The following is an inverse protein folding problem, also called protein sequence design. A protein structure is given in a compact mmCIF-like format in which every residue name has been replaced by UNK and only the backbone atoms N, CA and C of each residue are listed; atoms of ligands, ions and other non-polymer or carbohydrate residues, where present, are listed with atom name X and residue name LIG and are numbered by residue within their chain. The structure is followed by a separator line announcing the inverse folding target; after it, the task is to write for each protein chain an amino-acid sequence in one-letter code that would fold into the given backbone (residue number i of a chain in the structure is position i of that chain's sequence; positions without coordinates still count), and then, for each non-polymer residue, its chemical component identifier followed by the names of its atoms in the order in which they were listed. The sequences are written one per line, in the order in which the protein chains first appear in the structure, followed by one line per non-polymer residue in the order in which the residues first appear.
data_IF_970368480332
#
_entry.id   IF_970368480332
#
_cell.length_a   1.000
_cell.length_b   1.000
_cell.length_c   1.000
_cell.angle_alpha   90.00
_cell.angle_beta   90.00
_cell.angle_gamma   90.00
#
_symmetry.space_group_name_H-M   'P 1'
#
loop_
_entity.id
_entity.type
_entity.pdbx_description
1 polymer ?
#
# COMPACT_ATOMS: atom_id res chain seq x y z
N UNK A 1 18.71 -3.42 -16.22
CA UNK A 1 18.89 -3.34 -14.87
C UNK A 1 19.61 -2.37 -14.02
N UNK A 2 19.28 -2.37 -13.18
CA UNK A 2 20.57 -1.18 -12.29
C UNK A 2 21.79 -1.56 -12.69
N UNK A 3 22.90 -1.26 -13.17
CA UNK A 3 24.54 -1.98 -12.98
C UNK A 3 24.85 -2.18 -11.32
N UNK A 4 24.28 -2.19 -10.82
CA UNK A 4 24.60 -2.41 -9.56
C UNK A 4 23.88 -3.80 -8.61
N UNK A 5 22.37 -4.03 -9.26
CA UNK A 5 21.95 -5.46 -9.11
C UNK A 5 22.76 -6.15 -9.81
N UNK A 6 23.01 -6.24 -10.60
CA UNK A 6 23.90 -7.34 -11.93
C UNK A 6 24.71 -7.67 -10.79
N UNK A 7 25.91 -6.72 -10.45
CA UNK A 7 26.97 -6.69 -9.52
C UNK A 7 26.08 -7.30 -8.53
N UNK A 8 25.77 -7.16 -7.56
CA UNK A 8 25.11 -7.69 -6.28
C UNK A 8 24.67 -9.24 -6.81
N UNK A 9 23.74 -9.79 -7.62
CA UNK A 9 23.71 -10.87 -8.02
C UNK A 9 25.09 -11.63 -8.25
N UNK A 10 26.23 -10.82 -8.73
CA UNK A 10 27.46 -11.65 -9.04
C UNK A 10 28.30 -12.20 -7.52
N UNK A 11 28.11 -10.86 -7.06
CA UNK A 11 28.84 -11.18 -5.32
C UNK A 11 27.78 -12.27 -5.02
N UNK A 12 26.75 -12.69 -5.07
CA UNK A 12 25.85 -13.51 -4.32
C UNK A 12 26.01 -15.35 -4.71
N UNK A 13 27.14 -15.32 -5.78
CA UNK A 13 27.45 -16.56 -6.26
C UNK A 13 28.29 -17.44 -5.54
N UNK A 14 29.45 -16.52 -5.21
CA UNK A 14 30.81 -17.11 -4.16
C UNK A 14 29.80 -17.62 -2.91
N UNK A 15 30.96 -18.19 -1.93
CA UNK A 15 30.59 -18.69 -0.84
C UNK A 15 31.49 -17.83 0.09
N UNK A 16 31.20 -17.57 1.34
CA UNK A 16 32.01 -16.53 2.06
C UNK A 16 33.43 -16.30 2.08
N UNK A 17 34.38 -17.68 1.97
CA UNK A 17 35.22 -18.21 2.26
C UNK A 17 36.05 -17.99 0.50
N UNK A 18 35.25 -17.90 -0.68
CA UNK A 18 36.10 -17.84 -1.69
C UNK A 18 35.87 -16.69 -2.39
N UNK A 19 35.05 -15.00 -1.57
CA UNK A 19 34.36 -14.19 -2.13
C UNK A 19 35.51 -13.08 -2.88
N UNK A 20 35.72 -13.25 -4.24
CA UNK A 20 36.65 -11.86 -4.93
C UNK A 20 36.72 -10.98 -4.06
N UNK A 21 38.03 -10.08 -4.00
CA UNK A 21 37.80 -8.64 -3.61
C UNK A 21 36.78 -7.52 -4.36
N UNK A 22 35.88 -7.19 -3.56
CA UNK A 22 34.67 -6.19 -4.42
C UNK A 22 35.05 -5.20 -5.10
N UNK A 23 36.45 -4.82 -5.28
CA UNK A 23 37.45 -3.73 -6.04
C UNK A 23 37.14 -4.30 -7.82
N UNK A 24 37.75 -5.92 -7.82
CA UNK A 24 37.49 -6.54 -8.81
C UNK A 24 35.96 -6.74 -9.62
N UNK A 25 35.37 -7.07 -8.70
CA UNK A 25 33.88 -6.78 -9.01
C UNK A 25 33.42 -5.52 -9.16
N UNK A 26 33.28 -4.61 -8.92
CA UNK A 26 33.12 -3.16 -8.85
C UNK A 26 33.64 -2.74 -10.02
N UNK A 27 34.90 -3.15 -10.30
CA UNK A 27 35.61 -2.55 -11.74
C UNK A 27 34.73 -3.18 -13.15
N UNK A 28 34.51 -4.66 -13.27
CA UNK A 28 33.85 -5.12 -13.94
C UNK A 28 32.28 -4.88 -14.48
N UNK A 29 31.85 -4.13 -13.41
CA UNK A 29 30.09 -3.82 -13.41
C UNK A 29 30.38 -2.11 -13.89
N UNK A 30 31.34 -1.77 -13.54
CA UNK A 30 31.84 -0.11 -13.18
C UNK A 30 30.64 0.67 -12.41
N UNK A 31 30.64 0.03 -11.28
CA UNK A 31 30.13 0.02 -10.04
C UNK A 31 31.04 0.62 -8.99
N UNK A 32 31.00 1.71 -8.03
CA UNK A 32 31.85 2.30 -7.03
C UNK A 32 31.55 0.89 -5.76
N UNK A 33 32.99 0.83 -5.41
CA UNK A 33 33.23 -0.52 -4.78
C UNK A 33 32.73 -0.59 -3.23
N UNK A 34 32.96 0.77 -2.57
CA UNK A 34 31.92 0.88 -1.34
C UNK A 34 30.69 0.92 -1.39
N UNK A 35 30.03 1.45 -2.69
CA UNK A 35 28.50 1.05 -2.62
C UNK A 35 27.79 -0.84 -2.78
N UNK A 36 28.81 -1.16 -3.76
CA UNK A 36 28.99 -2.05 -3.68
C UNK A 36 28.69 -3.62 -2.31
N UNK A 37 29.52 -2.85 -1.65
CA UNK A 37 30.04 -3.40 -0.45
C UNK A 37 29.22 -3.31 0.21
N UNK A 38 29.13 -1.86 0.94
CA UNK A 38 27.37 -1.64 1.52
C UNK A 38 26.38 -2.00 1.40
N UNK A 39 25.67 -2.48 0.03
CA UNK A 39 24.46 -2.64 -0.37
C UNK A 39 24.70 -4.52 -0.03
N UNK A 40 25.86 -5.25 -0.29
CA UNK A 40 25.68 -6.61 0.27
C UNK A 40 25.73 -6.89 1.27
N UNK A 41 26.59 -6.03 2.27
CA UNK A 41 26.60 -6.37 3.89
C UNK A 41 25.23 -5.84 4.09
N UNK A 42 24.13 -5.30 3.33
CA UNK A 42 22.99 -4.86 3.77
C UNK A 42 22.82 -3.52 4.76
N UNK A 43 23.56 -2.43 4.46
CA UNK A 43 23.97 -1.47 5.09
C UNK A 43 23.56 -0.04 4.21
N UNK A 44 22.91 -0.48 3.19
CA UNK A 44 22.10 0.09 2.28
C UNK A 44 21.31 -0.61 1.22
N UNK A 45 19.83 -0.26 1.69
CA UNK A 45 18.90 -0.71 0.62
C UNK A 45 18.47 -0.14 -0.36
N UNK A 46 18.09 -1.20 -1.38
CA UNK A 46 17.50 -0.14 -2.56
C UNK A 46 16.14 0.92 -2.35
N UNK A 47 16.42 1.96 -3.08
CA UNK A 47 15.08 2.62 -2.94
C UNK A 47 14.08 2.48 -2.91
N UNK A 48 13.31 1.55 -3.56
CA UNK A 48 11.77 0.65 -3.49
C UNK A 48 12.21 -0.06 -2.27
N UNK A 49 13.31 -0.92 -1.58
CA UNK A 49 12.91 -1.40 -0.34
C UNK A 49 12.68 -0.34 0.63
N UNK A 50 13.52 0.69 0.63
CA UNK A 50 13.28 1.49 1.52
C UNK A 50 12.26 2.18 1.44
N UNK A 51 11.38 2.80 0.76
CA UNK A 51 9.89 3.23 0.31
C UNK A 51 8.85 1.90 0.99
N UNK A 52 9.12 0.83 0.54
CA UNK A 52 7.83 -0.53 1.22
C UNK A 52 8.76 -1.06 2.48
N UNK A 53 9.61 -0.61 3.30
CA UNK A 53 9.81 -0.28 4.58
C UNK A 53 9.49 0.66 5.42
N UNK A 54 8.98 2.09 4.80
CA UNK A 54 8.36 3.05 5.41
C UNK A 54 7.04 3.38 4.94
N UNK A 55 6.17 2.88 4.29
CA UNK A 55 5.08 2.74 4.37
C UNK A 55 4.36 1.61 5.75
N UNK A 56 3.01 2.45 5.88
CA UNK A 56 2.39 1.77 6.59
C UNK A 56 2.10 0.37 7.00
N UNK A 57 1.56 -0.27 5.73
CA UNK A 57 1.00 -0.78 4.98
C UNK A 57 2.58 -2.18 4.12
N UNK A 58 2.38 -3.58 4.55
CA UNK A 58 2.89 -4.15 4.35
C UNK A 58 2.08 -4.41 2.58
N UNK A 59 3.47 -4.41 1.14
CA UNK A 59 2.38 -4.82 0.01
C UNK A 59 1.37 -5.59 -0.31
N UNK A 60 1.14 -6.87 0.86
CA UNK A 60 0.22 -7.09 1.11
C UNK A 60 -0.73 -6.92 1.68
N UNK A 61 -1.08 -6.63 2.73
CA UNK A 61 -2.08 -5.70 2.95
C UNK A 61 -2.77 -4.52 2.08
N UNK A 62 -1.91 -3.70 1.98
CA UNK A 62 -2.28 -3.01 0.97
C UNK A 62 -3.19 -3.71 -0.31
N UNK A 63 -2.26 -4.51 -1.20
CA UNK A 63 -3.27 -5.21 -2.01
C UNK A 63 -4.84 -6.09 -1.32
N UNK A 64 -4.49 -6.62 0.01
CA UNK A 64 -6.15 -7.04 0.27
C UNK A 64 -6.94 -5.65 0.67
N UNK A 65 -6.63 -4.58 1.01
CA UNK A 65 -7.09 -3.62 1.16
C UNK A 65 -8.08 -3.00 0.04
N UNK A 66 -7.14 -3.21 -1.33
CA UNK A 66 -7.47 -2.88 -2.72
C UNK A 66 -8.43 -3.27 -3.24
N UNK A 67 -8.41 -4.73 -2.98
CA UNK A 67 -9.70 -6.12 -3.55
C UNK A 67 -10.96 -5.14 -2.35
N UNK A 68 -10.74 -5.95 -1.50
CA UNK A 68 -12.14 -5.04 -0.27
C UNK A 68 -12.56 -3.61 -0.75
N UNK A 69 -12.05 -2.65 -1.24
CA UNK A 69 -12.54 -1.75 -1.54
C UNK A 69 -13.56 -2.30 -3.29
N UNK A 70 -12.78 -2.65 -3.64
CA UNK A 70 -13.16 -3.73 -5.05
C UNK A 70 -14.00 -4.33 -4.69
N UNK A 71 -14.34 -5.26 -3.88
CA UNK A 71 -15.64 -6.16 -3.60
C UNK A 71 -17.29 -4.95 -3.08
N UNK A 72 -16.73 -4.14 -2.39
CA UNK A 72 -17.68 -2.98 -1.72
C UNK A 72 -18.23 -2.35 -2.76
N UNK A 73 -17.33 -1.87 -3.70
CA UNK A 73 -17.94 -0.65 -4.57
C UNK A 73 -18.97 -1.99 -5.80
N UNK A 74 -18.36 -2.85 -5.86
CA UNK A 74 -18.95 -3.71 -6.85
C UNK A 74 -20.64 -4.18 -6.34
N UNK A 75 -20.59 -4.16 -4.74
CA UNK A 75 -22.06 -4.37 -4.15
C UNK A 75 -23.00 -2.67 -4.08
N UNK A 76 -22.17 -1.98 -4.87
CA UNK A 76 -22.68 -0.56 -4.81
C UNK A 76 -22.48 0.26 -3.12
N UNK A 77 -21.31 -0.16 -2.66
CA UNK A 77 -21.50 0.16 -1.18
C UNK A 77 -19.81 0.88 -0.64
N UNK A 78 -19.56 1.99 -2.13
CA UNK A 78 -18.20 2.49 -1.51
C UNK A 78 -17.73 2.74 -0.33
N UNK A 79 -16.41 2.39 -0.08
CA UNK A 79 -15.94 3.10 1.65
C UNK A 79 -15.56 3.76 1.52
N UNK A 80 -16.00 4.57 2.58
CA UNK A 80 -16.04 6.57 2.91
C UNK A 80 -14.35 6.54 2.97
N UNK A 81 -13.64 7.94 2.55
CA UNK A 81 -12.21 8.02 3.17
C UNK A 81 -12.40 7.60 4.90
N UNK A 82 -12.88 8.04 5.34
CA UNK A 82 -13.22 7.74 7.02
C UNK A 82 -13.19 5.94 6.83
N UNK A 83 -13.67 5.40 6.20
CA UNK A 83 -13.75 3.45 6.83
C UNK A 83 -12.06 3.51 6.52
N UNK A 84 -11.83 3.74 4.81
CA UNK A 84 -10.20 3.51 4.78
C UNK A 84 -9.54 3.56 5.96
N UNK A 85 -9.29 5.24 5.98
CA UNK A 85 -8.63 5.35 7.40
C UNK A 85 -9.02 4.13 8.27
N UNK A 86 -9.84 3.99 8.78
CA UNK A 86 -10.15 3.14 9.90
C UNK A 86 -10.09 1.84 9.86
N UNK A 87 -9.87 1.30 8.79
CA UNK A 87 -9.53 -0.10 8.50
C UNK A 87 -7.71 0.08 8.10
N UNK A 88 -7.32 1.07 7.62
CA UNK A 88 -5.75 0.97 7.58
C UNK A 88 -4.89 1.31 8.98
N UNK A 89 -5.46 2.14 9.83
CA UNK A 89 -5.03 2.39 11.24
C UNK A 89 -5.45 0.79 12.21
N UNK A 90 -6.32 0.11 11.80
CA UNK A 90 -6.50 -1.12 12.65
C UNK A 90 -5.61 -2.11 11.66
N UNK A 91 -4.97 -2.19 11.04
CA UNK A 91 -4.39 -3.29 10.04
C UNK A 91 -2.84 -3.25 10.50
N UNK A 92 -2.53 -1.68 10.83
CA UNK A 92 -0.72 -0.90 10.82
C UNK A 92 -0.83 -1.01 12.29
N UNK A 93 -1.99 -1.39 13.33
CA UNK A 93 -1.38 -1.09 14.79
C UNK A 93 -1.74 0.23 15.28
N UNK A 94 -1.69 1.38 14.12
CA UNK A 94 -1.33 2.46 14.42
C UNK A 94 -1.89 3.55 13.49
N UNK A 95 -2.27 4.90 14.46
CA UNK A 95 -3.06 5.57 13.57
C UNK A 95 -2.54 6.38 12.29
N UNK A 96 -3.52 6.31 11.33
CA UNK A 96 -2.75 6.83 9.95
C UNK A 96 -3.65 7.41 9.28
N UNK A 97 -2.53 9.07 8.90
CA UNK A 97 -2.96 9.79 8.45
C UNK A 97 -3.65 10.20 7.45
N UNK A 98 -4.46 11.20 7.27
CA UNK A 98 -5.73 11.53 6.30
C UNK A 98 -4.65 11.99 5.22
N UNK A 99 -3.45 12.27 4.96
CA UNK A 99 -2.80 12.18 4.09
C UNK A 99 -2.08 11.03 3.34
N UNK A 100 -2.29 9.97 4.59
CA UNK A 100 -1.81 8.87 3.82
C UNK A 100 -2.82 7.94 2.88
N UNK A 101 -4.51 8.34 3.15
CA UNK A 101 -5.57 7.73 2.49
C UNK A 101 -5.68 8.76 1.52
N UNK A 102 -5.26 9.56 1.18
CA UNK A 102 -5.02 10.70 -0.02
C UNK A 102 -3.80 9.62 -0.89
N UNK A 103 -2.73 9.50 -0.43
CA UNK A 103 -1.18 8.68 -1.13
C UNK A 103 -2.04 7.30 -1.79
N UNK A 104 -2.40 6.99 -0.63
CA UNK A 104 -3.53 5.66 -1.10
C UNK A 104 -4.01 5.16 -2.16
N UNK A 105 -5.19 6.90 -1.68
CA UNK A 105 -5.93 6.54 -3.49
C UNK A 105 -5.56 7.01 -4.43
N UNK A 106 -4.21 7.94 -4.39
CA UNK A 106 -3.71 8.27 -5.53
C UNK A 106 -2.78 7.24 -6.21
N UNK A 107 -1.98 6.37 -5.48
CA UNK A 107 -1.75 5.54 -5.47
C UNK A 107 -2.64 4.61 -6.62
N UNK A 108 -3.68 4.54 -6.32
CA UNK A 108 -4.31 3.18 -6.99
C UNK A 108 -5.39 4.10 -7.92
N UNK A 109 -5.26 4.84 -8.14
CA UNK A 109 -6.50 5.85 -9.05
C UNK A 109 -6.70 4.89 -10.03
N UNK A 110 -5.99 4.58 -11.01
CA UNK A 110 -6.46 3.25 -11.63
C UNK A 110 -7.40 2.43 -11.55
N UNK A 111 -6.93 1.74 -10.78
CA UNK A 111 -7.83 0.72 -9.93
C UNK A 111 -8.98 0.75 -9.01
N UNK A 112 -9.10 1.83 -8.78
CA UNK A 112 -9.56 2.33 -7.94
C UNK A 112 -10.78 3.41 -8.68
N UNK A 113 -11.58 3.70 -9.22
CA UNK A 113 -12.03 4.69 -9.73
C UNK A 113 -12.99 4.94 -8.17
N UNK A 114 -12.53 6.17 -7.82
CA UNK A 114 -13.57 6.99 -6.55
C UNK A 114 -14.79 7.29 -7.54
N UNK A 115 -15.97 5.98 -7.15
CA UNK A 115 -17.46 6.02 -6.69
C UNK A 115 -18.13 7.04 -5.60
N UNK A 116 -16.91 8.21 -5.30
CA UNK A 116 -17.58 8.55 -4.02
C UNK A 116 -19.66 9.16 -4.29
N UNK A 117 -20.39 7.74 -3.75
CA UNK A 117 -21.94 8.40 -3.73
C UNK A 117 -22.41 9.33 -2.88
N UNK A 118 -22.76 10.18 -3.76
CA UNK A 118 -23.13 11.58 -2.35
C UNK A 118 -23.86 10.49 -1.15
N UNK A 119 -23.96 10.99 -0.01
CA UNK A 119 -24.76 10.74 0.99
C UNK A 119 -25.94 10.73 0.45
N UNK A 120 -26.45 10.01 1.24
CA UNK A 120 -28.31 9.88 1.08
C UNK A 120 -28.94 11.32 0.99
N UNK A 121 -29.83 11.60 0.18
CA UNK A 121 -30.21 13.09 0.05
C UNK A 121 -31.12 12.94 2.01
N UNK A 122 -30.66 14.11 1.80
CA UNK A 122 -31.42 14.75 3.23
C UNK A 122 -32.97 14.46 3.41
N UNK A 123 -33.84 14.76 2.36
CA UNK A 123 -34.99 14.03 2.25
C UNK A 123 -35.36 12.49 2.50
N UNK A 124 -34.39 12.10 1.45
CA UNK A 124 -34.65 10.41 1.60
C UNK A 124 -34.02 9.97 2.59
N UNK A 125 -33.80 10.24 3.89
CA UNK A 125 -33.02 10.11 5.00
C UNK A 125 -34.47 10.55 5.77
N UNK A 126 -35.06 11.78 5.42
CA UNK A 126 -35.80 11.90 6.48
C UNK A 126 -37.36 11.12 5.92
N UNK A 127 -37.42 10.72 4.95
CA UNK A 127 -38.24 9.58 4.42
C UNK A 127 -38.29 8.25 5.16
N UNK A 128 -37.04 7.93 5.46
CA UNK A 128 -36.51 6.39 5.57
C UNK A 128 -36.72 5.94 7.46
N UNK A 129 -37.91 6.93 7.92
CA UNK A 129 -38.26 7.06 9.56
C UNK A 129 -38.35 5.89 10.06
N UNK A 130 -38.14 5.21 10.81
CA UNK A 130 -38.38 4.46 11.81
C UNK A 130 -40.00 4.49 12.11
N UNK A 131 -40.45 5.64 12.80
CA UNK A 131 -41.61 6.13 13.18
C UNK A 131 -42.83 6.10 12.44
N UNK A 132 -42.42 6.60 11.28
CA UNK A 132 -43.06 6.47 10.28
C UNK A 132 -43.45 4.81 9.57
N UNK A 133 -42.57 4.30 10.11
CA UNK A 133 -42.39 2.39 9.84
C UNK A 133 -43.62 2.00 11.05
N UNK A 134 -43.70 2.26 11.82
CA UNK A 134 -44.19 1.93 12.74
C UNK A 134 -45.84 2.48 12.79
N UNK A 135 -45.64 3.48 12.42
CA UNK A 135 -46.87 4.32 12.32
C UNK A 135 -47.94 3.68 10.86
N UNK A 136 -47.50 2.78 10.22
CA UNK A 136 -47.80 1.96 9.20
C UNK A 136 -48.56 1.17 9.19
N UNK A 137 -47.49 0.08 10.09
CA UNK A 137 -48.14 -0.97 10.29
C UNK A 137 -49.11 -1.10 11.64
N UNK A 138 -49.08 -0.22 11.97
CA UNK A 138 -50.31 -0.03 13.23
C UNK A 138 -51.45 0.50 12.02
N UNK A 139 -51.50 0.68 11.36
CA UNK A 139 -52.47 1.56 10.84
C UNK A 139 -53.30 0.00 9.85
N UNK A 140 -52.77 -0.79 9.84
CA UNK A 140 -53.22 -2.28 9.63
C UNK A 140 -53.90 -3.05 10.74
#
# INVERSE_FOLDING_TARGET
MPPIDDALAYTNTFEAAEHPPYREIARKYGVEHTTLARRHKGKTVSLNTSIENQSKLSPQQEKTLVKYIKLLTGCRLPPTRSMIKNYASYVAESDVSWSWVTRFLNRHKEELKPLWTSAMDRNRHNANSEYKYELYFELI
#
